data_IF_150366215372
#
_entry.id   IF_150366215372
#
_cell.length_a   1.000
_cell.length_b   1.000
_cell.length_c   1.000
_cell.angle_alpha   90.00
_cell.angle_beta   90.00
_cell.angle_gamma   90.00
#
_symmetry.space_group_name_H-M   'P 1'
#
loop_
_entity.id
_entity.type
_entity.pdbx_description
1 polymer ?
#
# COMPACT_ATOMS: atom_id res chain seq x y z
N UNK A 1 1.36 19.29 -15.68
CA UNK A 1 2.58 19.00 -16.41
C UNK A 1 3.88 19.24 -15.92
N UNK A 2 4.12 20.58 -16.24
CA UNK A 2 5.57 21.50 -16.09
C UNK A 2 6.04 21.86 -14.60
N UNK A 3 5.31 21.75 -14.22
CA UNK A 3 5.46 21.29 -12.35
C UNK A 3 6.19 20.03 -12.06
N UNK A 4 5.57 18.96 -12.68
CA UNK A 4 5.64 17.83 -12.16
C UNK A 4 7.08 17.26 -12.82
N UNK A 5 6.89 17.90 -14.28
CA UNK A 5 8.22 17.51 -14.25
C UNK A 5 9.08 18.25 -14.14
N UNK A 6 9.54 19.82 -13.40
CA UNK A 6 10.25 20.13 -13.14
C UNK A 6 10.75 19.61 -11.53
N UNK A 7 9.37 18.71 -10.87
CA UNK A 7 9.88 18.21 -9.41
C UNK A 7 10.57 16.94 -9.75
N UNK A 8 10.16 16.25 -10.51
CA UNK A 8 10.76 14.85 -10.93
C UNK A 8 12.20 15.30 -11.37
N UNK A 9 13.03 15.95 -11.92
CA UNK A 9 14.32 16.74 -12.44
C UNK A 9 14.53 17.17 -10.67
N UNK A 10 14.37 17.55 -9.85
CA UNK A 10 14.35 18.48 -8.73
C UNK A 10 14.54 17.27 -7.55
N UNK A 11 13.85 16.40 -7.56
CA UNK A 11 13.28 15.43 -6.20
C UNK A 11 14.11 14.12 -6.59
N UNK A 12 15.26 13.43 -6.83
CA UNK A 12 15.79 12.07 -7.97
C UNK A 12 15.12 11.01 -6.64
N UNK A 13 15.42 11.62 -5.78
CA UNK A 13 15.23 10.05 -4.75
C UNK A 13 13.22 10.13 -4.48
N UNK A 14 12.59 11.21 -4.57
CA UNK A 14 11.57 10.99 -4.85
C UNK A 14 10.40 10.42 -6.02
N UNK A 15 10.20 8.96 -5.77
CA UNK A 15 9.68 8.46 -6.97
C UNK A 15 8.21 7.86 -6.85
N UNK A 16 7.35 7.76 -7.32
CA UNK A 16 6.11 6.86 -7.41
C UNK A 16 6.00 5.62 -7.23
N UNK A 17 7.61 4.98 -7.53
CA UNK A 17 7.63 3.74 -7.86
C UNK A 17 7.07 2.87 -6.59
N UNK A 18 7.63 3.11 -5.30
CA UNK A 18 6.86 2.37 -4.21
C UNK A 18 5.33 2.60 -4.13
N UNK A 19 4.81 3.57 -4.59
CA UNK A 19 3.33 3.76 -4.71
C UNK A 19 2.78 3.01 -5.58
N UNK A 20 3.04 2.87 -7.07
CA UNK A 20 2.60 2.14 -7.64
C UNK A 20 2.88 0.86 -7.44
N UNK A 21 3.78 0.32 -7.23
CA UNK A 21 4.13 -1.35 -7.09
C UNK A 21 3.53 -1.54 -5.49
N UNK A 22 2.84 -1.00 -4.95
CA UNK A 22 2.07 -1.08 -3.96
C UNK A 22 0.61 -1.75 -4.07
N UNK A 23 0.14 -0.38 -5.03
CA UNK A 23 -1.15 -0.21 -5.95
C UNK A 23 -1.12 -1.90 -6.88
N UNK A 24 0.05 -1.46 -7.71
CA UNK A 24 -0.38 -3.27 -8.44
C UNK A 24 -0.65 -4.38 -7.35
N UNK A 25 0.75 -4.68 -6.49
CA UNK A 25 0.39 -5.54 -5.63
C UNK A 25 -1.23 -5.83 -5.06
N UNK A 26 -1.84 -4.72 -4.49
CA UNK A 26 -2.61 -4.82 -4.11
C UNK A 26 -4.41 -4.92 -5.12
N UNK A 27 -3.94 -4.84 -6.34
CA UNK A 27 -4.58 -5.07 -7.86
C UNK A 27 -4.57 -6.52 -8.10
N UNK A 28 -3.17 -7.28 -7.89
CA UNK A 28 -2.62 -8.38 -8.38
C UNK A 28 -3.89 -8.95 -6.84
N UNK A 29 -3.91 -8.93 -5.54
CA UNK A 29 -4.41 -9.54 -4.69
C UNK A 29 -6.26 -9.62 -4.98
N UNK A 30 -6.53 -8.61 -5.09
CA UNK A 30 -8.19 -8.86 -5.64
C UNK A 30 -8.58 -9.69 -6.93
N UNK A 31 -7.43 -9.81 -8.05
CA UNK A 31 -7.83 -10.38 -9.13
C UNK A 31 -7.56 -12.02 -8.84
N UNK A 32 -6.58 -12.34 -7.94
CA UNK A 32 -6.26 -13.50 -7.94
C UNK A 32 -6.94 -14.30 -6.66
N UNK A 33 -7.70 -13.48 -5.68
CA UNK A 33 -9.02 -14.12 -5.34
C UNK A 33 -10.31 -14.30 -5.88
N UNK A 34 -10.63 -13.51 -6.96
CA UNK A 34 -11.69 -13.52 -7.94
C UNK A 34 -12.73 -12.27 -7.28
N UNK A 35 -11.95 -11.25 -6.62
CA UNK A 35 -12.43 -10.44 -5.87
C UNK A 35 -13.25 -11.13 -3.96
N UNK A 36 -13.16 -10.03 -3.93
CA UNK A 36 -13.62 -10.58 -2.20
C UNK A 36 -14.72 -9.79 -2.19
N UNK A 37 -15.71 -10.82 -1.27
CA UNK A 37 -16.62 -10.01 -0.62
C UNK A 37 -17.21 -9.36 0.14
N UNK A 38 -16.22 -9.83 1.23
CA UNK A 38 -16.22 -8.89 2.18
C UNK A 38 -14.54 -7.70 2.49
N UNK A 39 -15.17 -6.74 2.27
CA UNK A 39 -13.52 -5.63 2.87
C UNK A 39 -13.17 -5.73 3.84
N UNK A 40 -13.48 -6.40 4.77
CA UNK A 40 -12.62 -6.47 6.06
C UNK A 40 -11.84 -8.00 5.85
N UNK A 41 -11.87 -8.46 4.74
CA UNK A 41 -11.04 -10.14 4.39
C UNK A 41 -10.41 -9.38 3.48
N UNK A 42 -10.07 -8.28 3.02
CA UNK A 42 -9.12 -7.63 1.79
C UNK A 42 -8.60 -7.27 2.10
N UNK A 43 -8.53 -6.28 3.58
CA UNK A 43 -7.89 -5.33 4.33
C UNK A 43 -7.35 -6.26 4.78
N UNK A 44 -7.42 -7.45 5.63
CA UNK A 44 -6.65 -8.46 6.32
C UNK A 44 -5.68 -9.14 5.38
N UNK A 45 -5.92 -9.00 4.14
CA UNK A 45 -5.15 -10.09 3.13
C UNK A 45 -3.98 -8.75 2.63
N UNK A 46 -4.46 -7.66 2.49
CA UNK A 46 -3.38 -6.58 2.40
C UNK A 46 -2.25 -6.56 3.14
N UNK A 47 -2.98 -6.22 4.47
CA UNK A 47 -2.05 -6.33 5.82
C UNK A 47 -0.69 -7.45 5.88
N UNK A 48 -1.62 -8.54 5.71
CA UNK A 48 -0.52 -9.59 5.31
C UNK A 48 0.48 -9.81 3.95
N UNK A 49 -0.22 -9.13 3.14
CA UNK A 49 0.78 -9.30 1.85
C UNK A 49 1.87 -8.17 2.13
N UNK A 50 1.73 -6.31 3.02
CA UNK A 50 2.19 -5.59 3.06
C UNK A 50 2.73 -5.50 3.98
N UNK A 51 3.23 -6.40 5.27
CA UNK A 51 3.45 -6.28 6.51
C UNK A 51 4.64 -5.68 6.74
N UNK A 52 5.59 -4.78 6.34
CA UNK A 52 6.22 -3.55 6.47
C UNK A 52 5.57 -2.08 5.85
N UNK A 53 4.88 -2.11 5.25
CA UNK A 53 3.99 -1.16 5.21
C UNK A 53 3.98 -0.53 6.26
N UNK A 54 3.99 1.30 5.85
CA UNK A 54 3.71 2.09 7.01
C UNK A 54 2.08 1.96 7.61
N UNK A 55 1.44 1.60 7.01
CA UNK A 55 -0.55 0.97 7.50
C UNK A 55 -0.37 -0.55 8.10
N UNK A 56 0.68 -1.32 8.32
CA UNK A 56 0.61 -2.64 8.60
C UNK A 56 1.38 -2.56 9.79
N UNK A 57 2.36 -1.88 9.93
CA UNK A 57 3.06 -1.21 11.03
C UNK A 57 2.58 -0.17 12.37
N UNK A 58 1.42 0.31 11.62
CA UNK A 58 0.94 1.02 12.73
C UNK A 58 -0.74 0.20 13.10
N UNK A 59 -1.20 -0.21 11.96
CA UNK A 59 -2.06 -1.14 12.51
C UNK A 59 -1.36 -2.71 14.14
N UNK A 60 -0.42 -3.06 13.76
CA UNK A 60 0.00 -3.53 14.71
C UNK A 60 0.15 -2.84 15.82
N UNK A 61 0.46 -1.50 16.15
CA UNK A 61 1.07 -0.49 17.10
C UNK A 61 -0.58 -0.27 18.19
N UNK A 62 -1.54 0.24 17.16
CA UNK A 62 -2.79 0.11 17.71
C UNK A 62 -3.00 -1.26 18.26
N UNK A 63 -3.36 -2.55 17.88
CA UNK A 63 -3.31 -3.48 18.33
C UNK A 63 -2.94 -3.56 19.26
N UNK A 64 -1.19 -3.75 20.12
CA UNK A 64 -0.74 -3.91 20.72
C UNK A 64 -1.05 -2.93 22.23
N UNK A 65 -1.80 -1.30 21.63
CA UNK A 65 -2.13 -0.24 22.62
C UNK A 65 -3.38 -0.84 23.65
N UNK A 66 -4.12 -1.88 23.02
CA UNK A 66 -5.37 -2.39 23.56
C UNK A 66 -5.46 -3.83 24.19
N UNK A 67 -4.25 -4.23 24.07
CA UNK A 67 -3.94 -5.63 24.86
C UNK A 67 -3.28 -4.95 26.13
#
# INVERSE_FOLDING_TARGET
HKLEIINSFKYQTYTNGPVEGTNNKIKVIKRTAYGFRNFYNFRARILLALPNSYIAINWNHKRTAHA
#
